data_IF_555097087219
#
_entry.id   IF_555097087219
#
_cell.length_a   1.000
_cell.length_b   1.000
_cell.length_c   1.000
_cell.angle_alpha   90.00
_cell.angle_beta   90.00
_cell.angle_gamma   90.00
#
_symmetry.space_group_name_H-M   'P 1'
#
loop_
_entity.id
_entity.type
_entity.pdbx_description
1 polymer ?
#
# COMPACT_ATOMS: atom_id res chain seq x y z
N UNK A 1 1.37 -11.19 9.13
CA UNK A 1 1.27 -12.18 7.37
C UNK A 1 1.48 -11.12 6.29
N UNK A 2 2.32 -11.01 5.81
CA UNK A 2 2.77 -10.07 4.59
C UNK A 2 2.63 -10.41 3.16
N UNK A 3 1.98 -9.71 2.72
CA UNK A 3 1.69 -9.97 1.10
C UNK A 3 3.04 -9.25 0.43
N UNK A 4 3.73 -9.80 0.16
CA UNK A 4 4.44 -9.28 -1.32
C UNK A 4 4.32 -9.45 -2.73
N UNK A 5 4.22 -7.86 -3.46
CA UNK A 5 3.96 -7.94 -4.85
C UNK A 5 5.32 -7.72 -5.62
N UNK A 6 5.61 -8.65 -5.89
CA UNK A 6 7.14 -8.61 -6.79
C UNK A 6 7.24 -7.51 -7.84
N UNK A 7 8.17 -6.64 -7.89
CA UNK A 7 7.85 -5.79 -9.18
C UNK A 7 6.88 -4.26 -8.64
N UNK A 8 6.78 -4.28 -7.87
CA UNK A 8 5.74 -3.00 -7.42
C UNK A 8 5.79 -2.91 -6.10
N UNK A 9 5.85 -3.31 -4.88
CA UNK A 9 6.35 -2.78 -3.70
C UNK A 9 7.48 -1.68 -3.61
N UNK A 10 7.21 -0.90 -2.59
CA UNK A 10 8.29 0.13 -2.38
C UNK A 10 9.89 -0.76 -1.70
N UNK A 11 11.28 -0.35 -2.17
CA UNK A 11 12.10 -0.35 -1.07
C UNK A 11 12.06 -0.45 0.15
N UNK A 12 12.46 -1.61 0.64
CA UNK A 12 12.97 -1.63 2.19
C UNK A 12 11.38 -1.76 2.47
N UNK A 13 10.45 -2.00 2.57
CA UNK A 13 8.93 -2.29 3.22
C UNK A 13 9.12 -3.42 3.61
N UNK A 14 9.52 -4.52 2.96
CA UNK A 14 9.65 -5.78 4.15
C UNK A 14 10.65 -5.78 5.06
N UNK A 15 12.23 -5.37 4.61
CA UNK A 15 13.19 -4.89 6.04
C UNK A 15 12.49 -3.74 6.92
N UNK A 16 11.37 -3.21 6.68
CA UNK A 16 11.04 -1.96 7.56
C UNK A 16 9.79 -2.76 8.27
N UNK A 17 8.98 -4.01 7.74
CA UNK A 17 7.85 -5.34 8.76
C UNK A 17 8.81 -6.15 9.55
N UNK A 18 10.00 -6.00 9.51
CA UNK A 18 10.78 -7.43 10.34
C UNK A 18 11.17 -6.26 11.20
N UNK A 19 12.00 -5.05 10.58
CA UNK A 19 12.22 -4.20 12.08
C UNK A 19 11.10 -3.25 12.99
N UNK A 20 10.19 -3.49 12.67
CA UNK A 20 9.02 -2.99 13.74
C UNK A 20 7.88 -4.26 14.14
N UNK A 21 8.44 -5.55 13.87
CA UNK A 21 7.19 -6.61 13.77
C UNK A 21 7.24 -6.95 15.49
N UNK A 22 8.17 -6.65 16.67
CA UNK A 22 8.50 -6.63 17.56
C UNK A 22 8.22 -7.91 18.58
N UNK A 23 9.42 -8.58 17.95
CA UNK A 23 9.42 -10.34 17.90
C UNK A 23 8.30 -10.88 17.96
N UNK A 24 6.92 -10.56 16.82
CA UNK A 24 6.04 -10.94 16.18
C UNK A 24 6.65 -11.72 15.13
N UNK A 25 6.36 -13.27 15.12
CA UNK A 25 7.05 -14.15 13.77
C UNK A 25 6.33 -13.08 12.29
N UNK A 26 6.91 -13.09 11.70
CA UNK A 26 6.53 -12.77 10.27
C UNK A 26 6.88 -13.78 9.09
N UNK A 27 5.58 -13.71 8.60
CA UNK A 27 5.37 -15.02 7.27
C UNK A 27 5.33 -13.96 6.04
N UNK A 28 5.69 -13.84 5.20
CA UNK A 28 5.57 -13.46 3.61
C UNK A 28 4.75 -14.43 2.86
N UNK A 29 4.11 -13.90 2.44
CA UNK A 29 3.37 -14.67 1.12
C UNK A 29 3.47 -13.95 -0.09
N UNK A 30 3.45 -15.17 -1.18
CA UNK A 30 3.45 -14.42 -2.69
C UNK A 30 2.12 -14.98 -3.54
N UNK A 31 1.46 -14.46 -4.47
CA UNK A 31 1.07 -14.97 -5.25
C UNK A 31 1.73 -15.85 -6.41
N UNK A 32 1.07 -17.19 -6.99
CA UNK A 32 1.45 -17.78 -8.14
C UNK A 32 1.67 -16.63 -9.75
N UNK A 33 1.34 -15.50 -9.45
CA UNK A 33 1.38 -14.51 -10.38
C UNK A 33 2.22 -13.00 -10.18
N UNK A 34 2.75 -12.56 -10.41
CA UNK A 34 3.14 -11.25 -10.31
C UNK A 34 1.50 -9.64 -11.05
N UNK A 35 2.03 -8.99 -10.60
CA UNK A 35 1.08 -7.69 -10.94
C UNK A 35 1.16 -7.70 -12.54
N UNK A 36 2.24 -7.57 -12.99
CA UNK A 36 2.30 -7.56 -14.90
C UNK A 36 1.74 -8.74 -15.51
N UNK A 37 2.05 -9.90 -15.07
CA UNK A 37 1.44 -11.19 -15.41
C UNK A 37 0.00 -10.88 -15.38
N UNK A 38 -0.47 -10.37 -14.50
CA UNK A 38 -2.23 -10.67 -14.27
C UNK A 38 -2.82 -9.28 -15.16
N UNK A 39 -1.87 -8.35 -15.43
CA UNK A 39 -2.60 -7.80 -16.52
C UNK A 39 -2.65 -7.62 -17.81
N UNK A 40 -1.01 -8.40 -18.03
CA UNK A 40 -1.09 -8.93 -19.61
C UNK A 40 -2.21 -10.16 -20.04
N UNK A 41 -2.62 -10.83 -18.93
CA UNK A 41 -3.45 -12.26 -18.85
C UNK A 41 -4.48 -11.51 -19.30
N UNK A 42 -4.98 -10.18 -18.28
CA UNK A 42 -6.17 -9.61 -19.01
C UNK A 42 -6.79 -8.59 -20.33
N UNK A 43 -4.98 -8.15 -20.65
CA UNK A 43 -5.24 -7.01 -21.46
C UNK A 43 -5.69 -5.51 -20.87
N UNK A 44 -5.91 -5.46 -19.77
CA UNK A 44 -6.68 -4.32 -19.11
C UNK A 44 -5.87 -4.25 -17.42
N UNK A 45 -5.60 -2.99 -17.32
CA UNK A 45 -5.31 -2.74 -15.46
C UNK A 45 -6.24 -3.11 -14.84
N UNK A 46 -6.39 -3.20 -13.64
CA UNK A 46 -7.07 -3.11 -12.43
C UNK A 46 -8.17 -1.61 -12.49
N UNK A 47 -9.17 -1.45 -11.65
CA UNK A 47 -9.77 -0.24 -11.60
C UNK A 47 -10.23 -0.33 -9.98
N UNK A 48 -10.49 1.10 -9.56
CA UNK A 48 -10.90 1.00 -8.42
C UNK A 48 -12.10 0.14 -7.84
N UNK A 49 -13.03 0.28 -8.78
CA UNK A 49 -14.01 -0.82 -8.66
C UNK A 49 -13.96 -2.29 -8.84
N UNK A 50 -13.17 -2.49 -9.78
CA UNK A 50 -12.68 -3.81 -9.70
C UNK A 50 -10.95 -4.07 -9.67
N UNK A 51 -10.94 -4.46 -8.05
CA UNK A 51 -9.58 -4.53 -7.53
C UNK A 51 -8.96 -5.85 -7.60
N UNK A 52 -8.76 -6.79 -8.60
CA UNK A 52 -7.88 -7.51 -9.08
C UNK A 52 -6.77 -7.57 -8.04
N UNK A 53 -5.50 -6.71 -8.30
CA UNK A 53 -4.73 -7.02 -7.32
C UNK A 53 -5.11 -7.37 -5.77
N UNK A 54 -5.83 -6.85 -5.30
CA UNK A 54 -6.29 -7.00 -3.93
C UNK A 54 -6.59 -8.23 -3.66
N UNK A 55 -7.96 -8.71 -4.46
CA UNK A 55 -8.16 -10.33 -4.31
C UNK A 55 -7.15 -11.31 -4.50
N UNK A 56 -6.50 -10.90 -5.81
CA UNK A 56 -5.70 -12.82 -6.37
C UNK A 56 -4.23 -12.44 -5.89
N UNK A 57 -3.58 -11.28 -5.54
CA UNK A 57 -2.27 -10.77 -5.16
C UNK A 57 -1.65 -10.26 -3.51
N UNK A 58 -3.01 -10.07 -3.20
CA UNK A 58 -2.95 -9.70 -1.53
C UNK A 58 -3.64 -10.89 -0.85
N UNK A 59 -4.87 -10.97 -0.90
CA UNK A 59 -6.16 -11.67 -0.11
C UNK A 59 -6.65 -12.97 -0.03
N UNK A 60 -5.76 -13.54 -1.36
CA UNK A 60 -5.88 -15.23 -1.71
C UNK A 60 -4.91 -15.70 -1.27
N UNK A 61 -3.31 -15.20 -1.34
CA UNK A 61 -2.04 -15.85 -0.84
C UNK A 61 -2.46 -15.13 0.93
N UNK A 62 -2.96 -14.58 1.33
CA UNK A 62 -3.11 -14.72 3.00
C UNK A 62 -3.77 -15.63 3.60
N UNK A 63 -5.38 -15.64 2.33
CA UNK A 63 -6.17 -16.71 2.84
C UNK A 63 -5.28 -18.31 3.04
N UNK A 64 -4.86 -18.47 1.87
CA UNK A 64 -4.39 -19.75 1.75
C UNK A 64 -3.55 -19.80 3.09
N UNK A 65 -2.76 -19.15 3.48
CA UNK A 65 -1.53 -19.47 4.62
C UNK A 65 -2.56 -19.73 5.76
N UNK A 66 -3.68 -18.52 5.96
CA UNK A 66 -4.39 -18.64 6.90
C UNK A 66 -5.03 -20.36 7.63
N UNK A 67 -5.20 -20.71 6.46
CA UNK A 67 -5.91 -22.21 5.94
C UNK A 67 -4.73 -23.28 6.67
N UNK A 68 -3.43 -23.14 6.08
CA UNK A 68 -2.63 -23.93 6.08
C UNK A 68 -1.84 -24.02 7.45
N UNK A 69 -1.87 -22.60 8.19
CA UNK A 69 -1.14 -22.39 9.30
C UNK A 69 -1.78 -22.75 10.35
N UNK A 70 -3.30 -22.51 10.56
CA UNK A 70 -4.19 -22.84 11.79
C UNK A 70 -4.89 -24.69 11.55
N UNK A 71 -4.68 -25.19 10.20
CA UNK A 71 -4.53 -26.50 10.63
C UNK A 71 -3.43 -27.15 11.47
N UNK A 72 -2.21 -26.95 10.80
CA UNK A 72 -0.70 -27.07 11.39
C UNK A 72 -0.93 -27.19 12.78
N UNK A 73 -1.40 -26.37 13.28
CA UNK A 73 -0.91 -25.71 14.87
C UNK A 73 -2.23 -26.04 15.84
N UNK A 74 -3.08 -26.48 14.70
CA UNK A 74 -4.40 -26.63 15.48
C UNK A 74 -5.04 -25.61 15.96
N UNK A 75 -4.82 -24.65 15.54
CA UNK A 75 -5.80 -23.34 15.35
C UNK A 75 -7.02 -23.43 15.03
N UNK A 76 -8.46 -23.30 15.77
CA UNK A 76 -9.33 -23.70 15.50
C UNK A 76 -10.24 -21.92 15.96
N UNK A 77 -9.86 -20.84 16.60
CA UNK A 77 -10.04 -19.32 16.45
C UNK A 77 -9.12 -18.81 15.98
N UNK A 78 -9.19 -17.82 15.19
CA UNK A 78 -7.94 -16.94 14.56
C UNK A 78 -9.41 -15.25 13.94
N UNK A 79 -8.29 -14.11 15.04
CA UNK A 79 -8.53 -13.10 14.40
C UNK A 79 -7.80 -12.41 13.33
N UNK A 80 -7.83 -12.33 12.62
CA UNK A 80 -7.34 -11.50 11.70
C UNK A 80 -7.30 -10.30 11.26
N UNK A 81 -6.42 -9.28 12.20
CA UNK A 81 -6.74 -7.87 12.22
C UNK A 81 -5.80 -6.96 11.12
N UNK A 82 -6.70 -6.33 10.48
CA UNK A 82 -6.55 -5.07 9.51
C UNK A 82 -6.39 -3.73 9.62
N UNK A 83 -5.12 -2.90 9.79
CA UNK A 83 -5.28 -2.06 9.78
C UNK A 83 -6.00 -0.77 8.78
N UNK A 84 -7.23 -1.13 8.66
CA UNK A 84 -8.15 0.27 8.46
C UNK A 84 -8.96 0.80 9.23
N UNK A 85 -8.97 2.00 8.35
CA UNK A 85 -9.13 3.73 9.57
C UNK A 85 -10.55 3.75 8.76
N UNK A 86 -11.32 4.63 9.90
CA UNK A 86 -12.84 5.21 9.38
C UNK A 86 -12.67 6.10 8.45
N UNK A 87 -11.27 7.19 8.86
CA UNK A 87 -11.23 8.23 8.27
C UNK A 87 -10.67 8.08 6.75
N UNK A 88 -10.30 6.97 6.33
CA UNK A 88 -9.87 6.97 5.60
C UNK A 88 -10.55 6.73 3.67
N UNK A 89 -12.10 6.47 4.53
CA UNK A 89 -13.08 6.70 3.19
C UNK A 89 -14.16 6.46 3.38
N UNK A 90 -15.47 6.93 3.46
CA UNK A 90 -17.02 6.65 3.78
C UNK A 90 -17.51 4.68 3.69
N UNK A 91 -16.73 4.44 2.94
CA UNK A 91 -17.21 2.84 2.57
C UNK A 91 -16.05 2.04 3.69
N UNK A 92 -15.14 2.73 4.20
CA UNK A 92 -14.51 2.41 5.52
C UNK A 92 -15.29 2.40 6.94
N UNK A 93 -15.82 3.74 7.00
CA UNK A 93 -16.20 4.24 7.69
C UNK A 93 -17.57 3.35 8.20
N UNK A 94 -18.26 3.31 7.88
CA UNK A 94 -19.36 1.88 7.50
C UNK A 94 -19.08 0.75 7.92
N UNK A 95 -17.73 0.27 8.31
CA UNK A 95 -17.38 -1.11 8.22
C UNK A 95 -17.89 -1.74 9.80
N UNK A 96 -18.09 -2.81 9.99
CA UNK A 96 -17.93 -3.16 11.77
C UNK A 96 -16.56 -3.51 11.95
N UNK A 97 -15.97 -2.92 13.11
CA UNK A 97 -14.49 -3.21 13.75
C UNK A 97 -14.30 -4.64 13.70
N UNK A 98 -15.41 -5.49 14.26
CA UNK A 98 -15.28 -6.71 14.43
C UNK A 98 -16.29 -7.97 13.63
N UNK A 99 -15.87 -8.51 12.40
CA UNK A 99 -16.38 -9.26 11.71
C UNK A 99 -16.24 -11.19 11.11
N UNK A 100 -17.40 -11.32 11.31
CA UNK A 100 -17.19 -13.17 11.17
C UNK A 100 -16.56 -13.01 9.83
N UNK A 101 -15.67 -13.72 8.88
CA UNK A 101 -15.19 -14.18 7.99
C UNK A 101 -15.83 -15.54 7.63
N UNK A 102 -16.86 -14.78 6.91
CA UNK A 102 -17.69 -16.30 6.45
C UNK A 102 -17.20 -17.08 5.50
N UNK A 103 -16.25 -16.36 4.73
CA UNK A 103 -15.39 -17.37 3.81
C UNK A 103 -14.35 -18.27 4.48
N UNK A 104 -13.55 -18.02 5.80
CA UNK A 104 -12.86 -18.77 6.26
C UNK A 104 -13.22 -19.58 7.31
N UNK A 105 -14.01 -19.05 7.89
CA UNK A 105 -15.14 -19.75 8.88
C UNK A 105 -15.66 -21.22 8.26
N UNK A 106 -15.62 -21.96 9.15
CA UNK A 106 -16.16 -23.38 8.78
C UNK A 106 -16.39 -24.23 10.35
N UNK A 107 -16.73 -24.88 10.41
CA UNK A 107 -17.64 -25.85 11.41
C UNK A 107 -16.77 -26.37 12.38
N UNK A 108 -15.61 -26.62 12.31
CA UNK A 108 -14.22 -26.57 12.96
C UNK A 108 -13.09 -25.42 13.33
N UNK A 109 -13.77 -24.46 12.67
CA UNK A 109 -12.96 -23.21 12.67
C UNK A 109 -13.60 -21.74 12.93
N UNK A 110 -12.97 -20.95 13.58
CA UNK A 110 -13.80 -19.34 13.24
C UNK A 110 -12.73 -18.46 13.66
N UNK A 111 -13.16 -17.82 12.07
CA UNK A 111 -11.69 -16.56 11.75
C UNK A 111 -12.74 -15.30 11.86
N UNK A 112 -12.45 -14.47 12.58
CA UNK A 112 -12.87 -13.35 12.85
C UNK A 112 -11.60 -11.99 11.76
N UNK A 113 -12.51 -10.99 11.02
CA UNK A 113 -11.69 -10.09 10.77
C UNK A 113 -12.01 -8.93 11.86
N UNK A 114 -10.72 -8.07 12.30
CA UNK A 114 -10.71 -7.21 13.78
C UNK A 114 -10.09 -5.60 12.77
N UNK A 115 -10.50 -5.08 13.04
CA UNK A 115 -9.86 -3.39 12.61
C UNK A 115 -9.71 -2.94 13.78
N UNK A 116 -8.77 -2.72 14.49
CA UNK A 116 -7.71 -2.40 16.03
C UNK A 116 -7.76 -1.08 16.07
N UNK A 117 -7.73 -0.09 14.82
CA UNK A 117 -7.72 1.33 14.48
C UNK A 117 -8.58 1.74 13.86
N UNK A 118 -9.40 1.33 13.96
CA UNK A 118 -10.61 1.97 12.78
C UNK A 118 -11.02 3.19 13.12
N UNK A 119 -11.41 3.47 14.55
CA UNK A 119 -11.93 5.38 15.12
C UNK A 119 -10.32 5.97 15.22
N UNK A 120 -9.32 5.39 14.79
CA UNK A 120 -8.08 6.69 14.21
C UNK A 120 -7.57 7.14 13.71
N UNK A 121 -7.96 8.68 13.94
CA UNK A 121 -7.31 9.62 12.96
C UNK A 121 -5.81 9.68 12.40
N UNK A 122 -5.38 10.08 11.62
CA UNK A 122 -4.03 10.23 10.96
C UNK A 122 -3.47 10.78 11.70
N UNK A 123 -3.32 11.86 12.33
CA UNK A 123 -2.50 12.11 13.69
C UNK A 123 -2.70 11.10 14.84
N UNK A 124 -3.61 10.40 15.25
CA UNK A 124 -3.59 9.70 16.28
C UNK A 124 -2.57 8.36 16.06
N UNK A 125 -3.04 7.90 14.64
CA UNK A 125 -1.96 6.82 14.31
C UNK A 125 -0.08 7.29 14.42
N UNK A 126 0.15 8.23 13.80
CA UNK A 126 1.22 8.82 14.21
C UNK A 126 1.86 9.32 15.39
N UNK A 127 0.51 9.84 16.32
CA UNK A 127 0.95 9.78 17.51
C UNK A 127 0.88 8.87 18.41
N UNK A 128 0.96 7.54 18.19
CA UNK A 128 1.80 6.34 18.39
C UNK A 128 3.11 6.06 18.60
N UNK A 129 4.02 6.85 17.92
CA UNK A 129 5.16 6.82 17.67
C UNK A 129 6.02 8.13 18.15
N UNK A 130 5.11 9.12 18.55
CA UNK A 130 5.31 10.26 19.25
C UNK A 130 5.35 11.43 18.29
N UNK A 131 5.00 11.34 16.59
CA UNK A 131 4.99 12.23 15.53
C UNK A 131 3.90 12.80 15.65
N UNK A 132 4.29 13.95 15.56
CA UNK A 132 2.99 15.20 15.14
C UNK A 132 2.88 15.27 13.52
N UNK A 133 1.96 15.75 13.04
CA UNK A 133 1.99 16.33 11.14
C UNK A 133 2.79 16.97 11.18
N UNK A 134 2.73 18.44 12.07
CA UNK A 134 3.77 19.13 11.92
C UNK A 134 5.35 18.79 11.87
N UNK A 135 5.67 17.72 12.47
CA UNK A 135 6.83 17.25 12.17
C UNK A 135 7.15 16.22 10.96
N UNK A 136 5.74 15.39 11.00
CA UNK A 136 5.90 15.06 9.56
C UNK A 136 5.99 16.12 8.26
N UNK A 137 5.54 17.33 8.54
CA UNK A 137 5.70 18.06 7.19
C UNK A 137 6.77 19.36 7.36
N UNK A 138 7.64 18.66 8.46
CA UNK A 138 9.04 19.62 8.17
C UNK A 138 10.07 18.25 7.88
N UNK A 139 10.13 17.02 8.32
CA UNK A 139 10.89 16.12 7.52
C UNK A 139 10.77 15.91 6.15
N UNK A 140 9.35 16.24 5.51
CA UNK A 140 8.94 16.14 4.09
C UNK A 140 9.73 17.50 3.64
N UNK A 141 9.43 18.47 4.47
CA UNK A 141 10.72 19.60 3.57
C UNK A 141 12.15 19.02 3.40
N UNK A 142 12.34 18.63 4.33
CA UNK A 142 14.10 18.35 4.42
C UNK A 142 14.41 16.81 3.55
N UNK A 143 13.21 16.64 3.71
CA UNK A 143 13.53 15.26 2.57
C UNK A 143 13.28 15.91 0.94
N UNK A 144 12.61 16.56 0.33
CA UNK A 144 12.62 17.43 -0.99
C UNK A 144 13.68 18.27 -1.17
N UNK A 145 14.26 18.96 0.13
CA UNK A 145 15.78 19.59 -0.21
C UNK A 145 16.68 18.38 -0.53
N UNK A 146 16.72 17.37 -0.49
CA UNK A 146 17.52 16.17 -0.40
C UNK A 146 18.18 15.83 0.30
N UNK A 147 18.40 16.37 2.18
CA UNK A 147 18.69 16.12 2.99
C UNK A 147 17.69 15.00 3.42
N UNK A 148 18.16 13.75 3.17
CA UNK A 148 17.06 12.46 3.55
C UNK A 148 17.76 12.05 4.60
N UNK A 149 19.39 12.07 5.59
CA UNK A 149 19.68 11.49 6.69
C UNK A 149 18.65 12.54 7.78
N UNK A 150 18.97 13.98 7.39
CA UNK A 150 18.33 14.74 8.47
C UNK A 150 16.57 14.25 8.45
N UNK A 151 16.03 14.21 7.14
CA UNK A 151 14.36 13.78 7.32
C UNK A 151 14.51 12.83 7.52
N UNK A 152 15.26 11.43 7.81
CA UNK A 152 14.96 10.08 8.16
C UNK A 152 15.59 9.72 9.33
N UNK A 153 16.19 10.85 9.97
CA UNK A 153 16.95 10.47 11.30
C UNK A 153 15.91 10.13 12.52
N UNK A 154 16.37 8.94 12.95
CA UNK A 154 15.02 8.46 14.02
C UNK A 154 13.69 8.20 13.56
N UNK A 155 13.52 8.23 12.41
CA UNK A 155 11.88 8.24 11.65
C UNK A 155 11.61 6.74 11.69
N UNK A 156 10.61 6.60 12.58
CA UNK A 156 9.85 5.50 13.11
C UNK A 156 8.99 4.37 12.31
N UNK A 157 9.05 5.12 11.04
CA UNK A 157 7.97 4.40 9.79
C UNK A 157 9.18 4.39 8.68
N UNK A 158 8.21 4.00 8.06
CA UNK A 158 8.59 3.88 6.03
C UNK A 158 8.57 5.03 5.65
N UNK A 159 10.09 5.16 5.09
CA UNK A 159 10.32 6.72 4.42
C UNK A 159 9.71 6.86 3.43
N UNK A 160 8.56 6.52 2.62
CA UNK A 160 7.53 7.05 1.71
C UNK A 160 6.66 8.37 2.57
N UNK A 161 6.37 7.86 3.52
CA UNK A 161 5.62 9.21 4.12
C UNK A 161 6.48 10.44 3.98
N UNK A 162 7.79 10.46 4.22
CA UNK A 162 8.41 11.31 4.50
C UNK A 162 9.22 11.62 3.35
N UNK A 163 9.20 10.89 1.92
CA UNK A 163 9.06 11.27 0.62
C UNK A 163 8.01 11.83 -0.14
N UNK A 164 6.32 11.77 0.55
CA UNK A 164 5.53 12.45 0.38
C UNK A 164 3.64 11.88 0.32
N UNK A 165 4.51 10.09 -0.02
CA UNK A 165 3.37 9.60 -0.21
C UNK A 165 2.07 9.45 1.26
N UNK A 166 0.92 9.62 0.93
CA UNK A 166 -0.16 9.98 1.97
C UNK A 166 -0.46 8.70 2.40
N UNK A 167 -0.15 7.82 1.78
CA UNK A 167 -0.82 6.11 2.49
C UNK A 167 0.68 5.37 1.93
N UNK A 168 1.08 4.41 2.74
CA UNK A 168 1.85 3.36 2.14
C UNK A 168 1.22 2.02 1.08
N UNK A 169 0.90 2.63 -0.43
CA UNK A 169 0.18 1.67 -1.61
C UNK A 169 1.61 0.89 -2.10
N UNK A 170 1.22 0.29 -3.42
CA UNK A 170 2.58 -0.32 -4.24
C UNK A 170 2.60 1.19 -4.93
N UNK A 171 4.30 1.43 -5.61
CA UNK A 171 4.94 1.95 -6.11
C UNK A 171 3.49 3.17 -6.96
N UNK A 172 3.08 2.21 -7.67
CA UNK A 172 2.02 2.97 -8.80
C UNK A 172 0.39 2.49 -8.09
N UNK A 173 -0.43 3.17 -7.60
CA UNK A 173 -1.65 2.88 -7.39
C UNK A 173 -2.90 2.95 -8.08
N UNK A 174 -3.75 2.16 -8.60
CA UNK A 174 -5.22 3.19 -8.68
C UNK A 174 -6.01 3.80 -7.83
N UNK A 175 -5.96 3.83 -6.72
CA UNK A 175 -6.12 4.49 -5.29
C UNK A 175 -5.30 5.54 -5.38
N UNK A 176 -4.17 5.89 -6.33
CA UNK A 176 -3.37 7.27 -5.65
C UNK A 176 -3.50 8.25 -6.10
N UNK A 177 -3.89 9.73 -5.46
CA UNK A 177 -4.24 10.69 -5.70
C UNK A 177 -2.89 11.50 -5.80
N UNK A 178 -3.10 12.50 -7.05
CA UNK A 178 -1.94 12.92 -8.13
C UNK A 178 -0.63 13.38 -6.95
N UNK A 179 -1.06 13.61 -6.03
CA UNK A 179 0.47 14.15 -4.77
C UNK A 179 0.84 12.47 -4.61
N UNK A 180 0.19 11.66 -4.67
CA UNK A 180 1.14 10.70 -4.29
C UNK A 180 1.98 10.23 -5.52
N UNK A 181 1.24 10.06 -6.64
CA UNK A 181 1.71 10.01 -8.45
C UNK A 181 2.90 10.73 -8.71
N UNK A 182 2.94 11.31 -8.06
CA UNK A 182 4.00 12.68 -8.06
C UNK A 182 5.35 12.20 -7.41
N UNK A 183 5.10 12.05 -6.36
CA UNK A 183 6.24 11.32 -5.07
C UNK A 183 6.61 10.32 -5.63
N UNK A 184 5.72 9.23 -6.28
CA UNK A 184 6.23 8.01 -7.35
C UNK A 184 6.69 8.31 -8.29
N UNK A 185 6.95 9.44 -8.97
CA UNK A 185 7.80 9.49 -10.45
C UNK A 185 9.10 10.24 -9.93
N UNK A 186 8.63 10.77 -8.87
CA UNK A 186 10.25 11.55 -8.02
C UNK A 186 11.29 10.26 -7.72
N UNK A 187 10.47 9.30 -6.91
CA UNK A 187 11.49 8.51 -6.06
C UNK A 187 11.72 7.45 -6.98
N UNK A 188 11.39 7.17 -8.26
CA UNK A 188 11.36 5.81 -8.92
C UNK A 188 10.62 5.79 -10.35
N UNK A 189 11.32 7.44 -10.81
CA UNK A 189 10.63 7.95 -12.58
C UNK A 189 10.81 6.23 -13.52
N UNK A 190 11.57 5.77 -13.93
CA UNK A 190 12.52 4.22 -14.38
C UNK A 190 10.64 3.49 -14.38
N UNK A 191 9.86 3.29 -12.91
CA UNK A 191 8.90 2.46 -12.48
C UNK A 191 7.82 3.24 -13.14
N UNK A 192 7.43 4.28 -13.12
CA UNK A 192 6.77 5.04 -13.63
C UNK A 192 7.07 4.96 -15.51
N UNK A 193 8.05 4.70 -16.25
CA UNK A 193 8.14 4.48 -17.58
C UNK A 193 7.89 3.38 -17.87
N UNK A 194 7.79 1.87 -17.04
CA UNK A 194 7.38 0.50 -17.16
C UNK A 194 5.87 0.87 -17.27
N UNK A 195 5.24 1.53 -16.05
CA UNK A 195 3.61 1.81 -16.40
C UNK A 195 3.44 2.49 -17.62
N UNK A 196 3.71 3.41 -17.86
CA UNK A 196 3.73 3.97 -19.39
C UNK A 196 3.38 3.55 -20.70
N UNK A 197 4.82 2.52 -20.73
CA UNK A 197 5.34 1.75 -21.55
C UNK A 197 4.03 0.21 -21.83
N UNK A 198 3.50 -0.08 -20.67
CA UNK A 198 2.78 -0.77 -20.31
C UNK A 198 1.08 -0.79 -20.83
N UNK A 199 0.73 0.43 -20.81
CA UNK A 199 -0.63 1.60 -21.02
C UNK A 199 -0.38 1.36 -22.67
N UNK A 200 0.91 1.66 -23.10
CA UNK A 200 0.86 1.76 -25.05
C UNK A 200 0.70 0.05 -25.58
N UNK A 201 1.01 -0.58 -24.27
CA UNK A 201 1.64 -1.87 -25.27
C UNK A 201 -0.16 -3.06 -25.23
N UNK A 202 -0.65 -2.54 -24.13
CA UNK A 202 -2.20 -2.76 -23.84
C UNK A 202 -3.23 -2.00 -24.19
N UNK A 203 -2.98 -0.53 -24.75
CA UNK A 203 -3.76 0.13 -25.37
C UNK A 203 -4.90 0.70 -23.80
N UNK A 204 -4.68 0.77 -22.95
CA UNK A 204 -5.51 1.11 -21.44
C UNK A 204 -4.81 1.96 -20.67
N UNK A 205 -4.91 2.68 -20.36
CA UNK A 205 -4.47 3.71 -19.46
C UNK A 205 -4.84 3.25 -17.55
N UNK A 206 -4.40 3.14 -16.93
CA UNK A 206 -3.89 2.88 -15.80
C UNK A 206 -4.76 3.91 -14.82
N UNK A 207 -4.67 5.11 -15.16
CA UNK A 207 -5.42 5.94 -14.58
C UNK A 207 -6.45 6.75 -15.64
N UNK A 208 -7.67 7.09 -15.17
CA UNK A 208 -8.70 6.93 -16.55
C UNK A 208 -9.03 8.84 -16.26
N UNK A 209 -8.77 9.61 -17.16
CA UNK A 209 -8.26 11.06 -17.35
C UNK A 209 -9.61 11.38 -17.18
N UNK A 210 -10.98 10.69 -16.47
CA UNK A 210 -12.12 10.89 -16.44
C UNK A 210 -12.39 11.28 -14.98
N UNK A 211 -11.50 11.11 -14.00
CA UNK A 211 -11.04 11.26 -12.70
C UNK A 211 -9.95 13.05 -12.96
N UNK A 212 -9.79 13.46 -11.87
CA UNK A 212 -9.30 14.64 -12.02
C UNK A 212 -7.62 14.31 -11.35
N UNK A 213 -7.18 13.02 -12.11
CA UNK A 213 -5.61 13.14 -11.80
C UNK A 213 -5.10 12.72 -13.42
N UNK A 214 -4.06 13.49 -13.28
CA UNK A 214 -3.36 13.60 -15.00
C UNK A 214 -2.90 12.03 -15.17
N UNK A 215 -3.00 12.35 -16.81
CA UNK A 215 -2.17 10.84 -17.29
C UNK A 215 -0.34 10.75 -16.66
N UNK A 216 -0.24 9.61 -16.35
CA UNK A 216 1.14 9.03 -16.05
C UNK A 216 1.78 9.73 -16.75
N UNK A 217 2.13 9.85 -18.10
CA UNK A 217 2.71 10.93 -18.70
C UNK A 217 3.19 12.61 -18.31
N UNK A 218 1.92 13.03 -18.01
CA UNK A 218 1.57 14.11 -17.28
C UNK A 218 2.27 14.29 -15.89
N UNK A 219 2.19 13.55 -15.04
CA UNK A 219 2.50 13.20 -14.19
C UNK A 219 4.19 13.36 -13.93
N UNK A 220 4.37 12.29 -14.94
CA UNK A 220 6.11 12.05 -14.93
C UNK A 220 6.45 13.46 -15.43
N UNK A 221 5.99 14.08 -16.65
CA UNK A 221 6.97 15.16 -16.97
C UNK A 221 6.50 16.53 -15.78
N UNK A 222 5.61 16.32 -14.93
CA UNK A 222 5.15 17.51 -13.76
C UNK A 222 6.53 17.36 -12.90
N UNK A 223 6.70 16.14 -12.53
CA UNK A 223 7.44 15.85 -11.39
C UNK A 223 8.72 15.81 -11.69
N UNK A 224 9.43 16.31 -13.11
CA UNK A 224 10.83 16.83 -13.37
C UNK A 224 10.76 17.93 -13.45
N UNK A 225 9.61 18.86 -13.53
CA UNK A 225 9.43 20.59 -13.13
C UNK A 225 9.74 20.59 -12.16
N UNK A 226 8.92 20.04 -11.05
CA UNK A 226 9.11 20.32 -9.89
C UNK A 226 10.71 20.20 -9.33
N UNK A 227 11.06 19.23 -9.47
CA UNK A 227 12.28 18.77 -9.07
C UNK A 227 13.23 20.01 -9.54
N UNK A 228 13.60 20.70 -10.76
CA UNK A 228 14.34 21.26 -11.32
C UNK A 228 13.90 22.93 -10.50
N UNK A 229 13.20 23.24 -9.81
CA UNK A 229 12.38 24.30 -9.39
C UNK A 229 13.27 24.24 -7.82
N UNK A 230 13.29 23.24 -6.97
CA UNK A 230 14.08 22.92 -5.93
C UNK A 230 15.44 23.23 -5.71
N UNK A 231 15.93 23.24 -7.23
CA UNK A 231 17.50 23.15 -6.99
C UNK A 231 17.93 24.81 -7.49
#
# INVERSE_FOLDING_TARGET
>A
IHAKLPGVDWEGTFEHVLKTCQGIPVYSVTADKTFFEMVDHRGMWPSPAFRQCTSDLKTGPISKFIRRYSKENHYDLIYNCIGLRAEESDPRASKDPFILDKKLTTRKRKVYKVLPIHDYSTAEVFATYGISLDELADRRKLYQLGLKKAALDGWPFIYTYVAGMSRHSCKICIMSKKGDLLCSAREDPAHMRTFIKKEKEIQHQFINPGHSTPSLETILRESRSEQLQLI
#
